data_IF_454391744446
#
_entry.id   IF_454391744446
#
_cell.length_a   1.000
_cell.length_b   1.000
_cell.length_c   1.000
_cell.angle_alpha   90.00
_cell.angle_beta   90.00
_cell.angle_gamma   90.00
#
_symmetry.space_group_name_H-M   'P 1'
#
loop_
_entity.id
_entity.type
_entity.pdbx_description
1 polymer ?
#
# COMPACT_ATOMS: atom_id res chain seq x y z
N UNK A 1 -65.28 -28.15 2.03
CA UNK A 1 -65.52 -27.23 0.58
C UNK A 1 -64.67 -25.90 1.07
N UNK A 2 -65.08 -24.70 2.30
CA UNK A 2 -65.06 -23.89 2.72
C UNK A 2 -63.48 -23.42 3.55
N UNK A 3 -63.06 -24.64 3.95
CA UNK A 3 -61.76 -24.71 4.13
C UNK A 3 -60.29 -24.75 3.19
N UNK A 4 -61.04 -25.22 1.88
CA UNK A 4 -59.68 -25.73 1.02
C UNK A 4 -59.62 -24.08 0.65
N UNK A 5 -60.36 -23.61 0.31
CA UNK A 5 -60.92 -22.47 -0.54
C UNK A 5 -59.92 -21.71 0.27
N UNK A 6 -59.94 -21.32 1.45
CA UNK A 6 -59.31 -20.28 2.29
C UNK A 6 -57.51 -20.66 2.47
N UNK A 7 -57.37 -22.21 2.68
CA UNK A 7 -55.90 -22.36 1.85
C UNK A 7 -55.43 -22.15 0.67
N UNK A 8 -55.87 -22.36 -0.30
CA UNK A 8 -56.04 -22.13 -1.50
C UNK A 8 -55.38 -20.54 -2.09
N UNK A 9 -56.16 -19.56 -1.21
CA UNK A 9 -56.54 -18.09 -1.69
C UNK A 9 -55.18 -17.70 -0.86
N UNK A 10 -54.40 -18.45 0.52
CA UNK A 10 -53.14 -17.88 1.29
C UNK A 10 -52.16 -18.24 0.62
N UNK A 11 -52.62 -19.82 0.11
CA UNK A 11 -51.21 -20.11 -0.73
C UNK A 11 -51.06 -19.19 -1.97
N UNK A 12 -51.93 -18.69 -2.38
CA UNK A 12 -51.59 -17.66 -4.06
C UNK A 12 -51.00 -16.28 -3.07
N UNK A 13 -51.70 -15.94 -2.27
CA UNK A 13 -51.12 -14.87 -1.74
C UNK A 13 -50.10 -14.66 -0.98
N UNK A 14 -49.37 -16.02 -0.21
CA UNK A 14 -47.83 -16.28 -0.66
C UNK A 14 -46.81 -16.24 -1.58
N UNK A 15 -47.59 -16.91 -2.60
CA UNK A 15 -46.50 -16.55 -3.78
C UNK A 15 -46.63 -15.47 -4.57
N UNK A 16 -47.54 -14.51 -4.56
CA UNK A 16 -47.71 -13.22 -5.09
C UNK A 16 -46.87 -12.24 -4.26
N UNK A 17 -46.35 -12.52 -3.03
CA UNK A 17 -45.60 -12.05 -1.86
C UNK A 17 -44.25 -12.15 -2.70
N UNK A 18 -43.64 -13.08 -2.63
CA UNK A 18 -42.51 -13.93 -2.95
C UNK A 18 -42.54 -13.43 -4.66
N UNK A 19 -43.27 -13.46 -5.83
CA UNK A 19 -42.44 -12.93 -6.86
C UNK A 19 -42.73 -11.47 -6.96
N UNK A 20 -42.77 -10.66 -6.32
CA UNK A 20 -41.81 -9.21 -6.38
C UNK A 20 -40.41 -9.28 -6.85
N UNK A 21 -40.03 -8.66 -7.62
CA UNK A 21 -39.30 -8.91 -8.73
C UNK A 21 -38.67 -7.27 -8.20
N UNK A 22 -37.86 -7.39 -7.64
CA UNK A 22 -36.71 -6.34 -7.08
C UNK A 22 -35.98 -5.76 -8.54
N UNK A 23 -36.73 -4.56 -8.83
CA UNK A 23 -36.24 -3.95 -10.30
C UNK A 23 -34.83 -3.55 -10.06
N UNK A 24 -33.81 -3.62 -10.59
CA UNK A 24 -32.76 -3.69 -10.21
C UNK A 24 -32.41 -2.34 -10.77
N UNK A 25 -32.33 -1.60 -9.41
CA UNK A 25 -31.91 -0.12 -9.39
C UNK A 25 -30.55 0.31 -10.28
N UNK A 26 -30.99 0.56 -11.85
CA UNK A 26 -30.50 1.79 -12.65
C UNK A 26 -29.73 2.58 -12.01
N UNK A 27 -28.31 3.18 -11.65
CA UNK A 27 -28.66 4.26 -10.93
C UNK A 27 -27.64 4.87 -12.32
N UNK A 28 -29.13 5.80 -13.06
CA UNK A 28 -28.68 6.83 -14.17
C UNK A 28 -27.28 7.21 -13.39
N UNK A 29 -26.17 7.17 -14.57
CA UNK A 29 -25.44 7.81 -14.24
C UNK A 29 -25.16 9.23 -15.00
N UNK A 30 -26.12 10.07 -13.96
CA UNK A 30 -25.75 11.79 -13.70
C UNK A 30 -24.54 11.95 -14.57
N UNK A 31 -24.50 12.90 -15.32
CA UNK A 31 -23.21 13.14 -16.02
C UNK A 31 -21.53 13.12 -14.63
N UNK A 32 -21.17 12.23 -15.18
CA UNK A 32 -19.85 11.76 -14.10
C UNK A 32 -18.59 13.27 -14.80
N UNK A 33 -18.88 14.41 -14.52
CA UNK A 33 -17.94 15.62 -14.90
C UNK A 33 -16.60 15.58 -14.35
N UNK A 34 -15.82 15.14 -16.18
CA UNK A 34 -14.95 14.75 -15.39
C UNK A 34 -13.40 15.69 -14.72
N UNK A 35 -13.36 15.54 -13.48
CA UNK A 35 -12.81 15.93 -12.57
C UNK A 35 -11.26 16.03 -12.73
N UNK A 36 -10.68 17.12 -12.98
CA UNK A 36 -9.22 16.81 -12.68
C UNK A 36 -8.91 16.29 -11.35
N UNK A 37 -7.98 15.20 -11.01
CA UNK A 37 -7.60 15.02 -10.07
C UNK A 37 -6.21 15.18 -9.61
N UNK A 38 -5.58 16.09 -8.61
CA UNK A 38 -3.83 16.87 -8.27
C UNK A 38 -3.63 16.16 -6.83
N UNK A 39 -2.98 15.37 -6.66
CA UNK A 39 -1.96 14.97 -6.16
C UNK A 39 -0.53 15.77 -6.02
N UNK A 40 -0.50 17.06 -5.59
CA UNK A 40 0.59 17.68 -5.51
C UNK A 40 1.22 18.37 -3.90
N UNK A 41 2.57 17.63 -3.29
CA UNK A 41 3.04 18.43 -2.32
C UNK A 41 4.80 18.48 -2.56
N UNK A 42 4.70 19.59 -2.07
CA UNK A 42 6.50 20.23 -2.18
C UNK A 42 6.64 20.32 -0.75
N UNK A 43 7.88 19.77 -0.90
CA UNK A 43 8.87 19.76 0.84
C UNK A 43 9.71 20.31 0.84
N UNK A 44 10.17 20.17 1.68
CA UNK A 44 12.01 21.16 2.10
C UNK A 44 12.72 20.43 2.68
N UNK A 45 12.57 19.22 1.21
CA UNK A 45 13.60 18.19 1.31
C UNK A 45 14.19 19.00 -0.54
N UNK A 46 15.23 19.08 -0.45
CA UNK A 46 16.00 19.15 -1.72
C UNK A 46 15.72 17.71 -2.48
N UNK A 47 15.17 17.69 -3.43
CA UNK A 47 15.10 16.77 -4.01
C UNK A 47 13.96 17.17 -5.47
N UNK A 48 14.23 16.17 -6.22
CA UNK A 48 12.87 16.21 -7.62
C UNK A 48 11.46 16.03 -6.77
N UNK A 49 10.88 17.35 -6.75
CA UNK A 49 9.50 17.22 -6.14
C UNK A 49 8.52 16.34 -7.51
N UNK A 50 7.74 15.88 -6.97
CA UNK A 50 6.50 15.27 -7.76
C UNK A 50 5.25 15.60 -7.75
N UNK A 51 4.52 15.39 -8.72
CA UNK A 51 2.84 16.03 -8.33
C UNK A 51 2.46 14.72 -10.02
N UNK A 52 1.10 14.18 -9.23
CA UNK A 52 0.43 13.58 -10.07
C UNK A 52 -0.79 13.89 -10.53
N UNK A 53 -1.23 14.09 -11.50
CA UNK A 53 -1.94 14.06 -12.86
C UNK A 53 -2.99 12.89 -12.87
N UNK A 54 -4.29 13.17 -12.53
CA UNK A 54 -5.36 11.72 -13.39
C UNK A 54 -6.91 12.71 -13.33
N UNK A 55 -7.92 12.13 -13.96
CA UNK A 55 -8.69 12.21 -14.13
C UNK A 55 -9.98 11.22 -13.08
N UNK A 56 -10.85 11.71 -12.23
CA UNK A 56 -11.62 11.05 -11.52
C UNK A 56 -12.24 10.23 -12.57
N UNK A 57 -12.27 8.79 -12.11
CA UNK A 57 -13.48 7.82 -12.38
C UNK A 57 -14.32 7.04 -11.90
N UNK A 58 -14.81 6.54 -12.28
CA UNK A 58 -16.28 5.56 -12.00
C UNK A 58 -15.86 4.18 -11.29
N UNK A 59 -16.91 4.11 -10.04
CA UNK A 59 -16.70 2.86 -9.56
C UNK A 59 -16.47 1.73 -10.42
N UNK A 60 -17.26 1.63 -11.82
CA UNK A 60 -17.01 0.66 -12.78
C UNK A 60 -16.05 0.62 -13.17
N UNK A 61 -14.83 1.07 -13.14
CA UNK A 61 -13.41 1.59 -14.02
C UNK A 61 -12.25 1.20 -12.87
N UNK A 62 -11.76 0.51 -13.29
CA UNK A 62 -10.75 -0.19 -12.42
C UNK A 62 -9.13 0.92 -11.87
N UNK A 63 -8.86 1.78 -13.12
CA UNK A 63 -8.10 2.41 -12.76
C UNK A 63 -8.05 3.81 -12.92
N UNK A 64 -7.70 5.30 -12.59
CA UNK A 64 -7.87 6.39 -12.60
C UNK A 64 -7.30 6.84 -14.28
N UNK A 65 -7.44 7.42 -14.67
CA UNK A 65 -6.77 8.11 -16.38
C UNK A 65 -5.71 8.98 -15.60
N UNK A 66 -4.74 8.53 -16.75
CA UNK A 66 -3.38 9.67 -16.40
C UNK A 66 -3.48 10.88 -17.24
N UNK A 67 -3.60 12.49 -16.63
CA UNK A 67 -3.77 13.30 -17.64
C UNK A 67 -1.82 13.42 -18.01
N UNK A 68 -2.02 13.27 -19.32
CA UNK A 68 -0.74 13.18 -20.29
C UNK A 68 -0.67 14.46 -20.91
N UNK A 69 0.80 15.18 -21.45
CA UNK A 69 1.07 15.83 -21.53
C UNK A 69 0.80 17.57 -21.41
N UNK A 70 0.64 17.85 -20.38
CA UNK A 70 0.17 18.73 -19.61
C UNK A 70 1.22 19.55 -18.91
N UNK A 71 1.27 20.68 -19.48
CA UNK A 71 1.83 22.03 -18.65
C UNK A 71 2.23 21.98 -17.81
N UNK A 72 3.19 22.03 -16.56
CA UNK A 72 3.30 21.99 -14.96
C UNK A 72 4.08 22.65 -14.22
N UNK A 73 4.23 23.87 -13.56
CA UNK A 73 4.23 24.94 -13.45
C UNK A 73 4.62 25.14 -11.54
N UNK A 74 5.72 24.85 -10.91
CA UNK A 74 5.34 25.83 -9.52
C UNK A 74 5.69 26.95 -9.28
N UNK A 75 5.25 27.91 -9.15
CA UNK A 75 5.84 29.54 -9.03
C UNK A 75 6.32 29.86 -7.67
N UNK A 76 7.40 30.58 -7.47
CA UNK A 76 7.76 30.85 -6.26
C UNK A 76 7.93 32.32 -5.90
N UNK A 77 8.43 33.22 -4.64
CA UNK A 77 9.32 34.54 -5.12
C UNK A 77 9.90 34.76 -6.19
N UNK A 78 9.62 36.09 -6.44
CA UNK A 78 10.67 36.79 -7.42
C UNK A 78 10.82 36.24 -8.76
N UNK A 79 9.20 35.96 -9.55
CA UNK A 79 9.28 35.10 -10.43
C UNK A 79 10.20 33.68 -10.57
N UNK A 80 10.76 33.47 -9.80
CA UNK A 80 11.24 31.95 -9.77
C UNK A 80 9.82 30.89 -10.25
N UNK A 81 10.55 30.20 -11.20
CA UNK A 81 9.53 29.16 -12.09
C UNK A 81 10.01 27.67 -11.58
N UNK A 82 9.68 26.88 -11.50
CA UNK A 82 10.61 25.84 -11.32
C UNK A 82 9.09 25.01 -12.33
N UNK A 83 9.84 24.21 -13.42
CA UNK A 83 9.12 23.74 -14.59
C UNK A 83 9.16 22.02 -14.05
N UNK A 84 8.09 20.98 -14.60
CA UNK A 84 7.59 20.07 -14.41
C UNK A 84 7.95 19.18 -15.47
N UNK A 85 8.14 17.93 -15.50
CA UNK A 85 8.45 17.35 -16.96
C UNK A 85 7.57 15.83 -16.78
N UNK A 86 6.80 15.34 -17.56
CA UNK A 86 6.02 14.37 -17.36
C UNK A 86 7.00 12.71 -17.65
N UNK A 87 7.25 11.69 -17.03
CA UNK A 87 8.27 10.96 -16.76
C UNK A 87 7.70 9.61 -16.80
N UNK A 88 6.45 9.65 -16.45
CA UNK A 88 5.44 8.25 -16.76
C UNK A 88 4.26 8.76 -17.08
N UNK A 89 3.12 8.34 -17.91
CA UNK A 89 1.86 8.87 -17.62
C UNK A 89 1.22 9.32 -16.67
N UNK A 90 0.76 10.30 -16.81
CA UNK A 90 0.24 11.38 -15.29
C UNK A 90 1.25 11.41 -14.29
N UNK A 91 3.08 11.26 -13.96
CA UNK A 91 3.62 11.98 -13.34
C UNK A 91 4.36 12.71 -13.66
N UNK A 92 4.93 13.88 -13.06
CA UNK A 92 5.40 14.87 -13.39
C UNK A 92 6.54 15.45 -12.07
N UNK A 93 7.67 15.16 -12.69
CA UNK A 93 8.97 15.60 -11.68
C UNK A 93 9.24 17.07 -12.34
N UNK A 94 10.12 17.96 -11.28
CA UNK A 94 10.51 19.07 -11.16
C UNK A 94 11.41 18.84 -12.24
N UNK A 95 12.06 19.84 -12.64
CA UNK A 95 13.14 20.13 -13.84
C UNK A 95 14.95 19.74 -13.04
N UNK A 96 14.15 20.35 -12.09
CA UNK A 96 15.88 20.76 -10.89
C UNK A 96 15.22 20.04 -9.53
N UNK A 97 16.26 19.81 -8.83
CA UNK A 97 16.12 19.29 -7.33
C UNK A 97 15.85 21.18 -6.53
N UNK A 98 14.75 20.70 -5.82
CA UNK A 98 14.80 22.11 -4.84
C UNK A 98 14.11 22.05 -3.80
N UNK A 99 14.21 22.89 -2.77
CA UNK A 99 13.50 22.63 -1.70
C UNK A 99 12.92 24.00 -1.20
N UNK A 100 11.36 23.59 -0.88
CA UNK A 100 10.31 24.68 -0.56
C UNK A 100 11.24 25.46 1.28
N UNK A 101 10.96 26.34 1.35
CA UNK A 101 11.35 27.82 2.51
C UNK A 101 10.32 28.05 2.45
N UNK A 102 11.15 28.17 4.50
CA UNK A 102 9.84 28.81 4.93
C UNK A 102 9.32 30.12 4.93
N UNK A 103 8.24 30.21 5.10
CA UNK A 103 7.62 31.85 4.60
C UNK A 103 7.31 32.12 2.92
N UNK A 104 7.80 31.69 1.77
CA UNK A 104 8.05 31.78 0.93
C UNK A 104 6.57 30.77 0.45
N UNK A 105 6.10 31.64 -0.25
CA UNK A 105 4.69 31.59 -1.41
C UNK A 105 5.02 30.27 -2.47
N UNK A 106 4.44 29.71 -2.23
CA UNK A 106 4.53 29.22 -3.90
C UNK A 106 3.07 28.27 -4.89
N UNK A 107 2.74 28.79 -5.43
CA UNK A 107 1.38 28.62 -6.28
C UNK A 107 1.86 27.71 -7.71
N UNK A 108 0.84 26.91 -7.72
CA UNK A 108 0.85 25.73 -9.00
C UNK A 108 0.22 26.02 -10.14
N UNK A 109 0.80 26.04 -11.40
CA UNK A 109 -0.22 26.36 -12.34
C UNK A 109 0.05 25.00 -13.11
N UNK A 110 -1.57 24.58 -13.92
CA UNK A 110 -1.55 23.60 -14.27
C UNK A 110 -2.37 23.96 -16.14
N UNK A 111 -1.58 23.67 -16.88
CA UNK A 111 -2.45 23.98 -18.50
C UNK A 111 -2.36 22.52 -19.22
N UNK A 112 -3.12 22.26 -19.34
CA UNK A 112 -3.86 20.65 -20.09
C UNK A 112 -3.52 20.43 -21.44
N UNK A 113 -3.46 19.51 -22.06
CA UNK A 113 -3.31 19.45 -23.64
C UNK A 113 -4.41 20.20 -24.49
N UNK A 114 -5.37 19.96 -23.62
CA UNK A 114 -7.09 20.77 -24.09
C UNK A 114 -6.88 22.29 -24.24
N UNK A 115 -6.07 23.16 -23.44
CA UNK A 115 -6.04 24.38 -23.33
C UNK A 115 -6.33 24.45 -21.76
N UNK A 116 -7.03 23.81 -21.17
CA UNK A 116 -7.76 24.45 -19.81
C UNK A 116 -6.70 24.52 -18.64
N UNK A 117 -6.84 25.70 -18.07
CA UNK A 117 -6.21 26.27 -16.77
C UNK A 117 -5.93 26.14 -15.82
N UNK A 118 -5.66 25.63 -14.57
CA UNK A 118 -5.96 25.52 -13.31
C UNK A 118 -5.16 26.16 -12.51
N UNK A 119 -4.98 27.00 -11.67
CA UNK A 119 -3.86 27.33 -10.81
C UNK A 119 -4.59 27.27 -9.19
N UNK A 120 -3.55 26.64 -8.11
CA UNK A 120 -3.77 26.77 -6.51
C UNK A 120 -3.75 28.16 -6.32
N UNK A 121 -4.50 28.11 -4.54
CA UNK A 121 -3.74 29.98 -3.61
C UNK A 121 -2.40 29.48 -3.60
N UNK A 122 -1.75 30.49 -3.30
CA UNK A 122 -0.61 30.41 -2.86
C UNK A 122 -1.03 29.83 -1.59
N UNK A 123 0.25 28.65 -1.46
CA UNK A 123 0.44 28.33 -0.09
C UNK A 123 2.04 28.08 0.47
N UNK A 124 2.34 27.78 1.83
CA UNK A 124 3.96 28.08 2.48
C UNK A 124 4.03 27.21 3.38
N UNK A 125 5.29 26.93 3.96
CA UNK A 125 5.42 26.49 5.15
C UNK A 125 5.38 27.60 6.02
N UNK A 126 4.83 27.14 7.06
CA UNK A 126 4.19 28.25 8.34
C UNK A 126 5.17 28.09 9.37
N UNK A 127 5.33 26.45 9.39
CA UNK A 127 6.23 25.93 10.58
C UNK A 127 6.88 24.56 10.42
N UNK A 128 7.66 24.52 11.51
CA UNK A 128 8.69 22.97 11.26
C UNK A 128 8.53 22.28 12.69
N UNK A 129 8.39 20.95 12.43
CA UNK A 129 8.62 20.42 13.92
C UNK A 129 9.46 18.83 13.34
N UNK A 130 10.33 18.44 14.28
CA UNK A 130 11.06 17.37 13.93
C UNK A 130 10.28 16.41 14.91
N UNK A 131 10.59 14.77 14.38
CA UNK A 131 10.23 13.82 15.23
C UNK A 131 11.12 13.99 16.38
N UNK A 132 10.96 13.55 17.47
CA UNK A 132 11.85 13.55 18.29
C UNK A 132 12.10 11.99 18.70
N UNK A 133 10.81 10.83 18.32
CA UNK A 133 11.49 9.38 18.32
C UNK A 133 10.06 9.17 17.79
N UNK A 134 11.02 7.89 17.55
CA UNK A 134 10.34 6.57 16.72
C UNK A 134 10.06 5.61 17.49
N UNK A 135 9.49 4.43 17.65
CA UNK A 135 9.43 3.41 18.67
C UNK A 135 8.56 2.42 18.61
N UNK A 136 9.00 1.30 18.97
CA UNK A 136 7.70 -0.05 18.97
C UNK A 136 7.10 -0.27 20.47
N UNK A 137 6.05 -0.54 20.29
CA UNK A 137 5.99 -0.92 21.76
C UNK A 137 4.79 -2.40 21.59
N UNK A 138 4.66 -2.94 22.21
CA UNK A 138 3.82 -4.65 21.84
C UNK A 138 2.22 -4.29 23.25
N UNK A 139 1.32 -4.58 22.81
CA UNK A 139 0.24 -4.19 23.23
C UNK A 139 -0.98 -5.34 22.98
N UNK A 140 -2.12 -5.04 23.39
CA UNK A 140 -3.15 -5.96 22.61
C UNK A 140 -4.48 -5.10 22.03
N UNK A 141 -4.87 -5.74 20.93
CA UNK A 141 -6.07 -4.96 19.86
C UNK A 141 -7.25 -4.94 20.99
N UNK A 142 -8.83 -4.38 20.07
CA UNK A 142 -9.68 -4.14 20.45
C UNK A 142 -10.09 -6.62 20.74
N UNK A 143 -9.49 -7.27 19.72
CA UNK A 143 -9.56 -8.63 20.15
C UNK A 143 -8.57 -9.38 21.01
N UNK A 144 -8.53 -8.65 21.78
CA UNK A 144 -7.29 -9.31 22.64
C UNK A 144 -6.08 -9.82 22.45
N UNK A 145 -5.82 -9.81 20.74
CA UNK A 145 -4.60 -10.29 20.01
C UNK A 145 -3.34 -9.40 20.41
N UNK A 146 -2.33 -9.83 20.60
CA UNK A 146 -1.26 -8.60 20.16
C UNK A 146 -0.48 -8.15 19.17
N UNK A 147 -0.35 -6.82 19.40
CA UNK A 147 -0.13 -5.87 18.39
C UNK A 147 0.95 -5.44 18.51
N UNK A 148 1.87 -5.24 18.00
CA UNK A 148 2.55 -3.96 17.63
C UNK A 148 2.17 -2.84 17.25
N UNK A 149 2.70 -1.50 18.20
CA UNK A 149 2.01 -0.43 17.48
C UNK A 149 3.61 0.53 17.27
N UNK A 150 4.14 1.17 16.28
CA UNK A 150 4.69 1.75 15.97
C UNK A 150 4.31 3.36 15.84
N UNK A 151 4.91 3.98 16.85
CA UNK A 151 4.75 5.35 17.70
C UNK A 151 5.42 6.19 17.44
N UNK A 152 5.13 7.68 16.89
CA UNK A 152 5.64 8.99 17.30
C UNK A 152 5.37 9.60 17.59
N UNK A 153 6.73 10.27 18.42
CA UNK A 153 6.49 11.39 19.21
C UNK A 153 7.19 12.48 18.13
N UNK A 154 6.92 13.59 18.75
CA UNK A 154 7.06 15.11 18.52
C UNK A 154 6.82 16.09 19.31
N UNK A 155 7.15 17.02 19.55
CA UNK A 155 7.96 18.44 19.91
C UNK A 155 7.90 19.11 19.13
N UNK A 156 7.24 20.54 19.34
CA UNK A 156 7.50 22.20 18.77
C UNK A 156 7.41 23.23 19.95
N UNK A 157 8.51 23.37 20.00
CA UNK A 157 8.88 24.36 21.32
C UNK A 157 7.97 26.19 20.99
N UNK A 158 7.66 26.26 19.79
CA UNK A 158 7.28 27.47 19.39
C UNK A 158 5.84 27.49 19.24
N UNK A 159 4.70 25.85 19.63
CA UNK A 159 3.71 26.03 19.36
C UNK A 159 2.92 26.40 18.00
N UNK A 160 3.80 26.41 16.82
CA UNK A 160 3.14 26.90 15.63
C UNK A 160 2.61 25.51 14.69
N UNK A 161 3.17 24.40 14.98
CA UNK A 161 3.12 23.28 13.97
C UNK A 161 2.17 22.54 15.01
N UNK A 162 0.36 22.88 14.89
CA UNK A 162 -0.77 22.45 15.16
C UNK A 162 -1.17 21.04 14.60
N UNK A 163 -0.87 20.56 13.03
CA UNK A 163 -1.51 19.81 11.91
C UNK A 163 -0.66 18.75 11.54
N UNK A 164 -0.68 17.49 11.43
CA UNK A 164 0.53 16.61 11.40
C UNK A 164 -0.26 15.44 10.46
N UNK A 165 0.59 15.10 9.79
CA UNK A 165 0.58 14.37 8.42
C UNK A 165 1.17 13.11 8.40
N UNK A 166 1.26 11.92 8.36
CA UNK A 166 2.14 11.27 8.37
C UNK A 166 1.91 9.86 7.07
N UNK A 167 2.93 9.69 6.49
CA UNK A 167 3.76 8.56 5.97
C UNK A 167 5.06 7.46 6.05
N UNK A 168 4.48 6.32 5.51
CA UNK A 168 5.62 5.61 5.88
C UNK A 168 6.19 4.64 4.80
N UNK A 169 7.31 4.66 4.94
CA UNK A 169 8.12 3.13 4.18
C UNK A 169 8.11 2.07 4.52
N UNK A 170 7.90 0.92 4.70
CA UNK A 170 8.30 0.15 5.51
C UNK A 170 8.47 -1.25 4.62
N UNK A 171 9.74 -2.07 5.20
CA UNK A 171 10.67 -2.60 4.55
C UNK A 171 10.74 -4.00 5.47
N UNK A 172 10.83 -5.14 5.17
CA UNK A 172 11.00 -6.38 5.81
C UNK A 172 11.77 -7.36 5.00
N UNK A 173 12.01 -8.39 5.90
CA UNK A 173 13.55 -9.21 5.61
C UNK A 173 12.28 -10.57 5.36
N UNK A 174 12.32 -11.27 4.44
CA UNK A 174 11.76 -12.78 3.65
C UNK A 174 13.21 -13.34 4.16
N UNK A 175 12.83 -14.58 4.74
CA UNK A 175 13.59 -15.79 4.91
C UNK A 175 12.62 -17.26 4.55
N UNK A 176 13.36 -17.79 3.00
CA UNK A 176 12.95 -18.98 2.43
C UNK A 176 12.80 -20.21 3.46
N UNK A 177 11.81 -20.69 4.20
CA UNK A 177 12.44 -21.90 6.00
C UNK A 177 13.13 -22.55 5.07
N UNK A 178 12.52 -23.84 3.97
CA UNK A 178 13.07 -24.29 2.94
C UNK A 178 14.26 -24.31 1.87
N UNK A 179 14.96 -23.40 2.43
CA UNK A 179 16.01 -22.93 0.97
C UNK A 179 16.90 -24.32 0.99
N UNK A 180 17.46 -24.74 0.01
CA UNK A 180 18.86 -25.63 -0.70
C UNK A 180 19.15 -25.13 -1.11
N UNK A 181 20.62 -24.92 -1.00
CA UNK A 181 21.46 -24.78 -2.21
C UNK A 181 21.91 -25.55 -3.15
N UNK A 182 21.06 -27.07 -3.58
CA UNK A 182 20.78 -28.07 -4.78
C UNK A 182 19.55 -27.42 -4.96
N UNK A 183 19.33 -28.11 -6.48
CA UNK A 183 18.31 -28.22 -7.38
C UNK A 183 18.35 -29.54 -8.09
N UNK A 184 16.81 -30.13 -7.65
CA UNK A 184 16.27 -31.33 -8.74
C UNK A 184 16.40 -30.95 -10.34
N UNK A 185 16.69 -31.21 -11.22
CA UNK A 185 16.95 -30.61 -12.93
C UNK A 185 16.12 -31.98 -13.39
N UNK A 186 15.47 -31.80 -14.39
CA UNK A 186 15.45 -32.93 -14.90
C UNK A 186 16.20 -32.94 -16.19
N UNK A 187 17.21 -34.49 -16.63
CA UNK A 187 17.89 -34.70 -17.26
C UNK A 187 17.15 -35.41 -19.15
N UNK A 188 17.09 -34.75 -19.79
CA UNK A 188 16.34 -35.28 -21.17
C UNK A 188 17.35 -36.10 -21.49
N UNK A 189 17.21 -37.61 -20.74
CA UNK A 189 17.54 -38.86 -21.36
C UNK A 189 16.07 -39.86 -21.71
N UNK A 190 16.59 -40.84 -22.31
CA UNK A 190 15.17 -42.24 -22.55
C UNK A 190 15.44 -43.45 -21.71
N UNK A 191 14.57 -43.44 -20.79
CA UNK A 191 13.91 -42.39 -19.96
C UNK A 191 14.04 -41.21 -19.22
N UNK A 192 13.38 -40.14 -19.04
CA UNK A 192 13.97 -39.13 -18.38
C UNK A 192 14.45 -39.40 -16.99
N UNK A 193 15.41 -38.66 -16.24
CA UNK A 193 15.36 -39.03 -14.87
C UNK A 193 15.62 -37.38 -14.45
N UNK A 194 15.45 -37.43 -12.95
CA UNK A 194 15.67 -36.04 -12.03
C UNK A 194 17.39 -36.09 -11.23
N UNK A 195 18.16 -35.12 -11.73
CA UNK A 195 19.50 -34.99 -10.78
C UNK A 195 19.60 -34.22 -9.72
N UNK A 196 20.18 -34.40 -8.89
CA UNK A 196 20.54 -33.14 -8.10
C UNK A 196 22.05 -32.58 -8.45
N UNK A 197 21.63 -31.11 -8.67
CA UNK A 197 22.65 -30.20 -8.71
C UNK A 197 23.06 -29.44 -7.91
N UNK A 198 23.78 -28.32 -7.93
CA UNK A 198 24.41 -27.32 -7.08
C UNK A 198 23.44 -26.12 -7.94
N UNK A 199 22.99 -25.19 -7.42
CA UNK A 199 21.99 -24.21 -8.01
C UNK A 199 23.11 -22.92 -8.48
N UNK A 200 22.97 -22.72 -9.39
CA UNK A 200 23.57 -21.22 -10.02
C UNK A 200 23.76 -20.42 -9.09
N UNK A 201 21.79 -20.19 -8.56
CA UNK A 201 21.35 -18.39 -8.41
C UNK A 201 21.32 -19.16 -6.53
N UNK A 202 21.75 -18.41 -5.78
CA UNK A 202 21.80 -19.03 -4.25
C UNK A 202 21.47 -17.78 -3.54
N UNK A 203 20.74 -16.85 -4.88
CA UNK A 203 20.52 -15.40 -3.73
C UNK A 203 19.06 -15.35 -3.31
N UNK A 204 18.37 -16.29 -4.23
CA UNK A 204 16.50 -16.52 -2.96
C UNK A 204 16.41 -16.94 -1.89
N UNK A 205 17.68 -17.13 -0.92
CA UNK A 205 16.66 -17.53 0.47
C UNK A 205 16.59 -16.12 1.09
N UNK A 206 17.25 -15.01 0.61
CA UNK A 206 16.98 -14.05 1.82
C UNK A 206 16.32 -12.66 0.38
N UNK A 207 15.32 -12.01 0.99
CA UNK A 207 14.08 -11.34 0.22
C UNK A 207 14.25 -10.26 1.14
N UNK A 208 13.86 -9.26 0.24
CA UNK A 208 13.08 -7.93 0.82
C UNK A 208 12.14 -7.44 0.30
N UNK A 209 10.75 -7.09 0.79
CA UNK A 209 9.64 -6.49 0.49
C UNK A 209 9.42 -5.06 0.95
N UNK A 210 9.34 -3.84 0.20
CA UNK A 210 8.76 -2.69 0.64
C UNK A 210 7.52 -1.90 0.44
N UNK A 211 6.71 -1.71 1.10
CA UNK A 211 5.20 -1.25 0.67
C UNK A 211 5.50 0.36 1.87
N UNK A 212 4.27 0.94 0.44
CA UNK A 212 4.24 2.28 1.31
C UNK A 212 3.10 2.49 1.68
N UNK A 213 2.81 3.21 3.48
CA UNK A 213 1.33 4.08 3.55
C UNK A 213 0.41 3.64 2.52
N UNK A 214 -0.48 3.26 2.81
CA UNK A 214 -1.99 3.22 2.73
C UNK A 214 -3.12 4.08 3.60
N UNK A 215 -3.53 5.20 2.79
CA UNK A 215 -4.60 5.62 3.85
C UNK A 215 -4.52 7.27 4.27
N UNK A 216 -4.73 8.22 5.07
CA UNK A 216 -4.51 9.10 5.46
C UNK A 216 -4.31 9.22 7.06
N UNK A 217 -2.94 9.41 7.80
CA UNK A 217 -2.67 9.24 8.94
C UNK A 217 -2.57 10.87 9.56
N UNK A 218 -3.40 11.12 9.79
CA UNK A 218 -3.46 13.10 10.61
C UNK A 218 -3.48 12.53 12.08
N UNK A 219 -3.01 13.92 12.74
CA UNK A 219 -3.33 13.86 14.23
C UNK A 219 -3.17 15.69 14.83
N UNK A 220 -3.66 15.99 15.62
CA UNK A 220 -3.45 17.80 15.88
C UNK A 220 -3.18 17.77 17.26
N UNK A 221 -2.77 18.83 17.45
CA UNK A 221 -2.09 19.38 18.87
C UNK A 221 -2.72 20.64 19.31
N UNK A 222 -3.95 21.02 18.34
CA UNK A 222 -4.71 22.06 18.60
C UNK A 222 -5.39 22.26 20.05
N UNK A 223 -5.79 21.39 20.27
CA UNK A 223 -6.65 20.93 21.68
C UNK A 223 -5.53 21.15 22.83
N UNK A 224 -4.42 20.81 22.52
CA UNK A 224 -3.38 20.32 23.69
C UNK A 224 -2.68 21.91 24.34
N UNK A 225 -2.03 22.10 25.64
CA UNK A 225 -1.66 23.07 26.02
C UNK A 225 -0.40 23.19 25.41
N UNK A 226 0.64 22.27 25.10
CA UNK A 226 1.65 21.89 24.34
C UNK A 226 1.52 21.73 22.70
N UNK A 227 2.57 21.89 22.08
CA UNK A 227 2.29 21.50 20.72
C UNK A 227 3.13 19.90 21.03
N UNK A 228 2.76 19.07 21.07
CA UNK A 228 3.33 17.97 21.21
C UNK A 228 2.81 17.02 21.45
N UNK A 229 2.89 15.48 20.25
CA UNK A 229 2.38 14.50 20.00
C UNK A 229 3.13 13.41 20.92
N UNK A 230 2.10 12.79 21.53
CA UNK A 230 3.20 11.84 21.77
C UNK A 230 2.05 10.57 21.91
N UNK A 231 3.08 8.89 21.82
CA UNK A 231 3.03 7.83 21.45
C UNK A 231 1.51 7.85 20.36
N UNK A 232 1.71 8.60 19.18
CA UNK A 232 0.93 8.51 18.11
C UNK A 232 1.23 7.21 17.35
N UNK A 233 -0.34 6.48 17.36
CA UNK A 233 0.32 5.23 16.44
C UNK A 233 0.23 4.94 14.81
N UNK A 234 1.23 5.32 14.46
CA UNK A 234 1.78 5.50 12.57
C UNK A 234 1.34 4.56 11.90
N UNK A 235 1.39 3.05 12.59
CA UNK A 235 1.40 1.76 12.17
C UNK A 235 1.56 0.75 12.95
N UNK A 236 -0.34 0.14 12.65
CA UNK A 236 -0.48 -0.74 13.80
C UNK A 236 -0.14 -2.39 13.15
N UNK A 237 0.57 -3.74 13.44
CA UNK A 237 0.93 -4.61 12.91
C UNK A 237 0.06 -6.04 13.80
N UNK A 238 -0.50 -6.82 13.75
CA UNK A 238 -0.77 -7.96 14.51
C UNK A 238 0.59 -8.81 14.55
N UNK A 239 0.61 -9.22 15.80
CA UNK A 239 2.01 -9.76 16.17
C UNK A 239 2.04 -11.09 15.18
N UNK A 240 1.33 -11.79 14.78
CA UNK A 240 0.93 -13.32 13.96
C UNK A 240 1.09 -12.51 12.17
N UNK A 241 1.29 -11.47 12.25
CA UNK A 241 1.64 -11.01 10.80
C UNK A 241 2.90 -11.39 10.06
N UNK A 242 3.01 -12.33 9.49
CA UNK A 242 4.64 -13.08 8.50
C UNK A 242 5.47 -11.43 8.06
N UNK A 243 4.99 -9.92 8.06
CA UNK A 243 5.91 -8.96 7.81
C UNK A 243 7.01 -8.75 8.77
N UNK A 244 6.66 -9.11 10.30
CA UNK A 244 7.35 -8.91 11.52
C UNK A 244 8.23 -10.22 11.60
N UNK A 245 8.12 -11.00 11.15
CA UNK A 245 8.46 -12.26 11.12
C UNK A 245 10.46 -12.52 11.96
N UNK A 246 10.94 -11.53 10.64
CA UNK A 246 12.49 -11.72 11.04
C UNK A 246 12.64 -10.30 10.87
N UNK A 247 13.43 -9.49 10.45
CA UNK A 247 13.94 -8.19 11.08
C UNK A 247 13.50 -6.99 10.20
N UNK A 248 12.35 -5.76 10.70
CA UNK A 248 11.46 -5.07 9.96
C UNK A 248 11.80 -3.83 10.12
N UNK A 249 12.14 -2.75 9.26
CA UNK A 249 12.21 -1.51 9.16
C UNK A 249 11.25 -0.40 8.61
N UNK A 250 11.05 0.94 9.62
CA UNK A 250 9.98 1.55 8.97
C UNK A 250 10.45 2.91 9.06
N UNK A 251 10.75 3.68 8.04
CA UNK A 251 10.73 4.90 7.90
C UNK A 251 9.44 5.81 7.62
N UNK A 252 8.90 6.58 8.87
CA UNK A 252 8.03 8.25 9.01
C UNK A 252 8.77 8.85 8.72
N UNK A 253 7.98 9.66 7.97
CA UNK A 253 7.66 10.98 7.50
C UNK A 253 6.72 11.73 8.41
N UNK A 254 7.36 13.04 9.09
CA UNK A 254 6.02 13.84 9.48
C UNK A 254 5.61 14.95 8.70
N UNK A 255 4.76 15.24 8.11
CA UNK A 255 4.70 16.46 7.59
C UNK A 255 3.75 17.35 8.62
N UNK A 256 4.13 18.55 8.55
CA UNK A 256 3.79 19.54 9.27
C UNK A 256 2.55 20.36 8.52
N UNK A 257 1.28 20.50 8.31
CA UNK A 257 0.11 20.95 7.34
C UNK A 257 -0.23 22.09 8.29
N UNK A 258 -0.64 23.03 6.84
CA UNK A 258 -1.68 24.02 6.94
C UNK A 258 -3.17 23.63 7.75
N UNK A 259 -3.63 24.20 8.03
CA UNK A 259 -4.94 23.89 8.40
C UNK A 259 -6.32 23.60 7.25
N UNK A 260 -5.65 24.26 6.29
CA UNK A 260 -6.59 23.78 5.42
C UNK A 260 -6.46 22.85 4.57
N UNK A 261 -5.37 22.21 4.68
CA UNK A 261 -4.44 21.07 4.13
C UNK A 261 -4.96 19.87 5.14
N UNK A 262 -5.12 20.71 6.24
CA UNK A 262 -5.40 18.96 7.58
C UNK A 262 -6.78 19.34 7.29
N UNK A 263 -7.63 20.02 6.98
CA UNK A 263 -9.09 19.76 7.11
C UNK A 263 -9.51 19.17 5.76
N UNK A 264 -8.48 19.36 4.31
CA UNK A 264 -9.01 18.68 3.68
C UNK A 264 -8.65 16.95 3.37
N UNK A 265 -7.71 17.04 4.15
CA UNK A 265 -7.32 15.38 4.21
C UNK A 265 -7.94 14.94 5.07
N UNK A 266 -9.09 15.58 6.42
CA UNK A 266 -9.54 14.60 7.36
C UNK A 266 -11.16 14.70 6.71
N UNK A 267 -11.58 15.24 5.63
CA UNK A 267 -12.87 15.41 4.97
C UNK A 267 -12.69 14.17 4.13
N UNK A 268 -11.46 14.56 3.18
CA UNK A 268 -11.00 13.05 2.44
C UNK A 268 -10.73 11.97 2.75
N UNK A 269 -10.35 11.48 4.22
CA UNK A 269 -10.27 10.65 5.20
C UNK A 269 -12.04 10.08 5.56
N UNK A 270 -12.35 10.77 5.82
CA UNK A 270 -13.89 10.53 6.14
C UNK A 270 -15.08 9.80 5.34
N UNK A 271 -14.28 10.04 3.71
CA UNK A 271 -15.24 9.97 2.83
C UNK A 271 -14.55 8.47 2.50
N UNK A 272 -13.20 8.11 2.38
CA UNK A 272 -12.71 6.99 1.92
C UNK A 272 -13.04 5.73 2.94
N UNK A 273 -13.06 6.20 4.08
CA UNK A 273 -13.32 4.37 4.75
C UNK A 273 -14.93 4.53 5.22
N UNK A 274 -15.71 5.74 4.79
CA UNK A 274 -17.13 5.03 4.57
C UNK A 274 -17.76 3.76 3.89
N UNK A 275 -17.33 2.67 4.60
CA UNK A 275 -17.44 1.52 4.85
C UNK A 275 -19.21 1.14 4.20
N UNK A 276 -20.01 2.19 4.65
CA UNK A 276 -21.47 2.18 4.14
C UNK A 276 -22.02 2.70 3.19
N UNK A 277 -22.19 1.26 2.62
CA UNK A 277 -23.04 1.40 1.23
C UNK A 277 -24.18 1.84 1.85
N UNK A 278 -24.58 1.87 2.50
CA UNK A 278 -26.24 2.92 3.16
C UNK A 278 -26.11 4.35 3.75
N UNK A 279 -25.10 4.74 3.99
CA UNK A 279 -24.69 5.83 4.27
C UNK A 279 -24.14 6.96 3.43
N UNK A 280 -25.47 7.31 2.61
CA UNK A 280 -24.96 8.32 1.48
C UNK A 280 -24.93 9.45 2.46
N UNK A 281 -23.97 10.14 3.26
CA UNK A 281 -23.28 11.56 3.31
C UNK A 281 -23.20 11.87 1.92
N UNK A 282 -23.84 12.31 0.59
CA UNK A 282 -23.15 12.67 -0.02
C UNK A 282 -23.47 14.64 0.61
N UNK A 283 -22.09 15.28 0.97
CA UNK A 283 -22.06 16.51 1.09
C UNK A 283 -21.48 17.14 -0.49
N UNK A 284 -21.75 18.00 -0.03
CA UNK A 284 -20.84 19.44 -1.18
C UNK A 284 -20.19 19.09 -1.59
N UNK A 285 -19.41 19.49 -2.78
CA UNK A 285 -17.84 19.38 -2.88
C UNK A 285 -17.14 20.11 -2.02
N UNK A 286 -16.65 19.31 -1.54
CA UNK A 286 -15.39 19.96 -0.28
C UNK A 286 -14.04 20.79 -0.72
N UNK A 287 -13.90 22.21 -0.39
CA UNK A 287 -13.06 23.10 -1.31
C UNK A 287 -11.95 22.43 -1.35
N UNK A 288 -11.33 22.68 -2.93
CA UNK A 288 -9.91 22.63 -2.98
C UNK A 288 -9.08 24.26 -3.04
N UNK A 289 -7.75 23.62 -2.83
CA UNK A 289 -7.27 24.87 -3.20
C UNK A 289 -6.92 25.47 -4.66
N UNK A 290 -7.37 24.86 -5.58
CA UNK A 290 -7.33 24.34 -6.86
C UNK A 290 -8.03 24.74 -7.84
N UNK A 291 -8.16 25.58 -8.53
CA UNK A 291 -9.51 26.19 -9.25
C UNK A 291 -9.19 26.63 -11.01
N UNK A 292 -10.00 26.06 -11.68
CA UNK A 292 -9.97 26.56 -13.22
C UNK A 292 -9.94 27.80 -12.96
N UNK A 293 -9.21 28.35 -14.09
CA UNK A 293 -9.27 30.22 -14.58
C UNK A 293 -9.95 30.24 -15.59
N UNK A 294 -10.27 28.79 -16.47
CA UNK A 294 -11.03 28.63 -17.41
C UNK A 294 -12.36 28.54 -17.75
N UNK A 295 -12.84 27.70 -16.50
CA UNK A 295 -14.21 27.67 -16.31
C UNK A 295 -14.77 27.26 -14.60
N UNK A 296 -14.86 28.41 -14.20
CA UNK A 296 -15.53 28.90 -12.59
C UNK A 296 -15.83 27.84 -11.77
N UNK A 297 -17.01 27.39 -12.53
CA UNK A 297 -18.06 26.32 -12.26
C UNK A 297 -17.08 24.17 -12.57
N UNK A 298 -16.07 24.70 -13.20
CA UNK A 298 -15.61 22.94 -12.82
C UNK A 298 -14.61 22.78 -11.24
N UNK A 299 -15.73 21.78 -11.26
CA UNK A 299 -14.79 20.88 -10.23
C UNK A 299 -13.50 20.29 -9.78
N UNK A 300 -12.98 20.78 -9.54
CA UNK A 300 -10.84 20.07 -9.27
C UNK A 300 -11.02 18.99 -7.92
N UNK A 301 -10.75 17.86 -7.96
CA UNK A 301 -10.48 17.04 -6.97
C UNK A 301 -8.74 17.52 -6.91
N UNK A 302 -8.45 17.48 -5.43
CA UNK A 302 -7.18 17.74 -5.40
C UNK A 302 -6.93 18.80 -4.19
N UNK A 303 -5.30 18.72 -3.39
CA UNK A 303 -5.09 19.77 -2.52
C UNK A 303 -3.62 20.04 -2.80
N UNK A 304 -3.14 21.49 -3.04
CA UNK A 304 -1.96 21.90 -3.52
C UNK A 304 -1.18 22.08 -2.03
N UNK A 305 -0.45 21.25 -1.48
CA UNK A 305 0.50 21.25 -0.17
C UNK A 305 1.69 21.85 -0.54
N UNK A 306 2.39 22.50 0.51
CA UNK A 306 3.83 23.34 0.72
C UNK A 306 3.96 22.89 2.39
N UNK A 307 4.60 21.95 2.53
CA UNK A 307 4.89 21.38 4.27
C UNK A 307 6.60 21.49 4.52
N UNK A 308 6.68 21.00 5.81
CA UNK A 308 8.05 21.18 5.97
C UNK A 308 7.84 19.68 6.69
N UNK A 309 9.21 18.61 6.20
CA UNK A 309 8.73 17.36 6.51
C UNK A 309 9.96 17.20 7.76
N UNK A 310 10.05 15.94 8.46
CA UNK A 310 10.68 15.02 9.12
C UNK A 310 10.84 13.69 9.09
N UNK A 311 11.86 13.33 8.92
CA UNK A 311 12.03 11.46 8.67
C UNK A 311 12.78 10.94 10.10
N UNK A 312 12.65 9.61 10.08
CA UNK A 312 13.06 9.01 11.09
C UNK A 312 12.86 7.35 10.92
N UNK A 313 13.62 6.85 10.26
CA UNK A 313 14.09 5.27 10.19
C UNK A 313 14.45 4.64 11.47
N UNK A 314 13.51 3.35 11.34
CA UNK A 314 13.90 2.50 13.08
C UNK A 314 14.02 1.43 12.37
N UNK A 315 14.91 0.16 12.99
CA UNK A 315 14.66 -0.81 12.70
C UNK A 315 14.06 -1.73 14.18
N UNK A 316 13.98 -2.98 14.17
CA UNK A 316 13.43 -4.20 15.51
C UNK A 316 13.33 -5.14 14.78
N UNK A 317 13.13 -6.07 15.67
CA UNK A 317 13.64 -7.73 15.30
C UNK A 317 12.24 -8.62 16.09
N UNK A 318 11.36 -9.05 15.36
CA UNK A 318 10.64 -9.96 16.70
C UNK A 318 11.04 -10.62 17.97
N UNK A 319 12.30 -10.84 17.57
CA UNK A 319 13.37 -11.90 18.50
C UNK A 319 13.59 -10.56 19.89
N UNK A 320 13.27 -9.31 19.51
CA UNK A 320 13.30 -8.46 20.96
C UNK A 320 12.43 -8.28 21.60
N UNK A 321 10.64 -9.04 21.23
CA UNK A 321 9.81 -9.44 21.82
C UNK A 321 9.61 -11.10 22.09
N UNK A 322 9.78 -11.59 21.43
CA UNK A 322 9.53 -13.32 21.96
C UNK A 322 10.57 -13.55 21.44
N UNK A 323 11.45 -14.90 22.59
CA UNK A 323 11.83 -15.31 22.52
C UNK A 323 11.97 -16.70 21.88
N UNK A 324 10.68 -17.55 21.84
CA UNK A 324 10.47 -18.12 20.70
C UNK A 324 9.33 -18.09 19.78
N UNK A 325 9.18 -19.17 18.79
CA UNK A 325 8.13 -19.05 17.68
C UNK A 325 8.27 -17.74 16.80
N UNK A 326 7.73 -17.69 15.86
CA UNK A 326 7.64 -16.97 14.51
C UNK A 326 6.19 -17.05 14.17
N UNK A 327 5.61 -15.55 13.33
CA UNK A 327 4.53 -15.72 12.86
C UNK A 327 4.31 -16.94 11.30
N UNK A 328 3.80 -17.40 10.97
CA UNK A 328 3.23 -18.50 10.43
C UNK A 328 4.25 -17.71 8.87
N UNK A 329 4.46 -18.44 8.01
CA UNK A 329 5.40 -18.13 6.59
C UNK A 329 3.83 -18.03 5.61
N UNK A 330 3.67 -16.82 4.69
CA UNK A 330 2.36 -16.63 3.51
C UNK A 330 1.86 -17.78 3.20
N UNK A 331 2.70 -18.99 3.29
CA UNK A 331 2.15 -20.70 2.47
C UNK A 331 2.68 -21.41 2.96
N UNK A 332 1.99 -22.82 3.52
CA UNK A 332 1.80 -23.53 3.73
C UNK A 332 2.94 -24.50 3.15
N UNK A 333 4.52 -24.52 3.98
CA UNK A 333 5.16 -25.90 3.34
C UNK A 333 4.99 -27.40 3.47
N UNK A 334 4.12 -27.58 3.38
CA UNK A 334 3.64 -29.21 3.11
C UNK A 334 4.82 -29.98 2.53
N UNK A 335 5.42 -30.95 3.04
CA UNK A 335 6.49 -31.91 1.88
C UNK A 335 5.38 -32.84 1.25
N UNK A 336 6.29 -33.01 0.26
CA UNK A 336 5.55 -34.16 -0.94
C UNK A 336 7.19 -34.89 -1.14
N UNK A 337 7.39 -36.30 -1.34
CA UNK A 337 7.84 -36.78 -1.52
C UNK A 337 7.88 -37.73 -3.18
N UNK A 338 7.44 -37.59 -4.08
CA UNK A 338 6.90 -38.57 -5.28
C UNK A 338 7.62 -39.16 -5.84
N UNK A 339 7.16 -40.39 -6.37
CA UNK A 339 7.84 -41.92 -6.29
C UNK A 339 8.84 -41.85 -7.51
N UNK A 340 10.23 -41.97 -7.43
CA UNK A 340 11.31 -42.31 -8.74
C UNK A 340 10.85 -43.46 -9.63
N UNK A 341 9.59 -43.62 -9.97
CA UNK A 341 9.31 -44.84 -10.72
C UNK A 341 8.84 -44.44 -12.02
N UNK A 342 8.96 -45.19 -12.98
CA UNK A 342 7.86 -45.10 -14.45
C UNK A 342 6.57 -45.95 -14.32
N UNK A 343 5.95 -44.70 -14.48
CA UNK A 343 4.36 -45.55 -14.45
C UNK A 343 3.53 -45.55 -15.60
N UNK A 344 2.14 -45.73 -15.95
CA UNK A 344 1.64 -45.66 -17.07
C UNK A 344 1.03 -43.98 -17.37
N UNK A 345 1.51 -43.25 -16.49
CA UNK A 345 1.11 -41.57 -16.20
C UNK A 345 2.67 -41.01 -16.85
N UNK A 346 3.70 -41.19 -16.71
CA UNK A 346 5.04 -40.72 -16.63
C UNK A 346 5.70 -41.31 -15.44
N UNK A 347 6.89 -40.75 -14.98
CA UNK A 347 7.53 -40.87 -13.81
C UNK A 347 7.36 -39.19 -12.77
N UNK A 348 6.62 -39.77 -11.78
CA UNK A 348 6.00 -38.56 -10.95
C UNK A 348 6.97 -37.76 -10.15
N UNK A 349 7.97 -38.08 -9.73
CA UNK A 349 9.19 -37.23 -9.43
C UNK A 349 9.43 -36.65 -10.71
N UNK A 350 9.63 -36.98 -11.92
CA UNK A 350 9.73 -36.11 -13.09
C UNK A 350 8.56 -34.79 -13.42
N UNK A 351 7.56 -35.28 -13.59
CA UNK A 351 6.17 -34.50 -13.42
C UNK A 351 6.27 -33.69 -12.55
N UNK A 352 6.66 -33.95 -11.33
CA UNK A 352 6.56 -32.65 -9.83
C UNK A 352 7.98 -31.82 -10.02
N UNK A 353 8.57 -32.27 -10.98
CA UNK A 353 9.80 -30.82 -11.00
C UNK A 353 9.83 -30.36 -12.13
N UNK A 354 9.17 -31.26 -13.55
CA UNK A 354 8.30 -30.14 -14.22
C UNK A 354 7.79 -28.70 -14.12
N UNK A 355 7.03 -29.55 -13.36
CA UNK A 355 5.86 -28.47 -13.21
C UNK A 355 6.22 -27.05 -12.76
N UNK A 356 7.39 -26.93 -11.90
CA UNK A 356 7.66 -26.09 -11.63
C UNK A 356 7.18 -25.35 -10.38
N UNK A 357 6.27 -26.32 -9.68
CA UNK A 357 5.35 -25.58 -8.40
C UNK A 357 5.99 -26.43 -7.17
N UNK A 358 7.74 -27.25 -7.38
CA UNK A 358 8.13 -28.28 -6.50
C UNK A 358 9.66 -27.43 -6.59
N UNK A 359 10.21 -27.59 -5.13
CA UNK A 359 11.36 -27.16 -5.37
C UNK A 359 12.10 -28.73 -4.68
N UNK A 360 13.22 -28.81 -4.93
CA UNK A 360 14.16 -29.73 -3.48
C UNK A 360 14.72 -29.05 -2.43
N UNK A 361 14.34 -30.03 -0.89
CA UNK A 361 14.94 -29.10 -0.34
C UNK A 361 16.03 -30.36 0.14
N UNK A 362 15.58 -32.01 0.43
CA UNK A 362 16.56 -32.32 0.90
C UNK A 362 16.58 -34.37 0.33
N UNK A 363 17.74 -34.96 1.05
CA UNK A 363 17.27 -36.39 0.18
C UNK A 363 16.29 -36.76 1.46
N UNK A 364 15.42 -37.79 0.69
CA UNK A 364 14.53 -38.60 1.86
C UNK A 364 15.46 -39.71 2.38
N UNK A 365 15.68 -39.57 3.61
CA UNK A 365 16.28 -40.99 4.10
C UNK A 365 15.76 -42.01 4.84
N UNK A 366 14.63 -41.47 5.27
CA UNK A 366 13.42 -42.53 5.93
C UNK A 366 11.96 -42.60 4.76
N UNK A 367 12.16 -43.10 3.79
CA UNK A 367 11.19 -43.46 2.73
C UNK A 367 10.19 -44.26 3.22
N UNK A 368 8.80 -43.92 3.31
CA UNK A 368 7.38 -44.43 3.87
C UNK A 368 6.86 -44.52 2.79
N UNK A 369 5.30 -45.36 2.94
CA UNK A 369 4.77 -44.95 2.23
C UNK A 369 3.36 -43.59 2.13
N UNK A 370 3.79 -42.76 3.23
CA UNK A 370 3.23 -41.57 2.73
C UNK A 370 4.49 -40.53 2.08
N UNK A 371 5.60 -41.00 2.41
CA UNK A 371 6.55 -40.50 1.36
C UNK A 371 7.82 -41.40 0.87
N UNK A 372 7.04 -41.73 -0.25
CA UNK A 372 8.05 -42.83 -1.00
C UNK A 372 9.18 -42.58 -1.87
N UNK A 373 9.17 -41.55 -2.20
CA UNK A 373 10.19 -40.87 -3.24
C UNK A 373 11.46 -40.56 -2.57
N UNK A 374 12.61 -40.14 -3.71
CA UNK A 374 14.06 -40.46 -2.92
C UNK A 374 14.02 -39.02 -2.24
N UNK A 375 13.43 -37.81 -2.94
CA UNK A 375 13.51 -36.71 -2.44
C UNK A 375 12.65 -36.24 -1.98
N UNK A 376 12.54 -35.29 -0.95
CA UNK A 376 11.58 -34.37 0.31
C UNK A 376 11.51 -32.77 -1.00
N UNK A 377 10.20 -32.64 -1.26
CA UNK A 377 10.17 -31.34 -2.24
C UNK A 377 9.60 -30.30 -1.15
N UNK A 378 9.05 -29.31 -1.83
CA UNK A 378 8.31 -27.97 -0.94
C UNK A 378 7.96 -27.00 -2.25
N UNK A 379 7.16 -26.31 -1.88
CA UNK A 379 5.99 -25.69 -2.68
C UNK A 379 6.89 -24.67 -3.04
N UNK A 380 7.30 -23.99 -4.52
CA UNK A 380 8.27 -23.15 -4.78
C UNK A 380 8.44 -21.49 -3.64
N UNK A 381 7.37 -21.25 -3.09
CA UNK A 381 7.75 -19.65 -1.86
C UNK A 381 8.59 -20.90 -0.94
N UNK A 382 8.11 -21.37 -0.22
CA UNK A 382 9.26 -22.31 0.75
C UNK A 382 10.81 -22.08 0.81
N UNK A 383 10.85 -22.75 -0.55
CA UNK A 383 12.60 -23.00 -1.12
C UNK A 383 13.09 -21.29 -1.75
N UNK A 384 11.86 -20.24 -2.35
CA UNK A 384 12.57 -19.16 -3.00
C UNK A 384 11.56 -18.04 -2.93
N UNK A 385 12.54 -16.99 -1.79
CA UNK A 385 11.60 -15.95 -1.21
C UNK A 385 11.11 -15.27 -1.82
N UNK A 386 11.81 -15.38 -3.63
CA UNK A 386 11.22 -14.29 -4.60
C UNK A 386 9.88 -13.71 -4.99
N UNK A 387 9.27 -15.12 -4.35
CA UNK A 387 7.78 -14.96 -4.61
C UNK A 387 7.05 -13.59 -4.02
N UNK A 388 7.81 -13.38 -2.67
CA UNK A 388 6.90 -12.79 -1.91
C UNK A 388 7.60 -10.87 -1.95
N UNK A 389 8.66 -10.82 -2.64
CA UNK A 389 9.80 -9.87 -2.69
C UNK A 389 11.24 -9.85 -3.26
N UNK A 390 11.74 -9.11 -3.25
CA UNK A 390 13.19 -8.74 -4.09
C UNK A 390 14.46 -9.57 -3.81
N UNK A 391 15.34 -9.87 -4.30
CA UNK A 391 16.57 -10.85 -3.48
C UNK A 391 17.51 -9.19 -3.43
N UNK A 392 17.34 -7.80 -4.23
CA UNK A 392 17.72 -7.08 -4.06
C UNK A 392 17.76 -5.86 -2.58
N UNK A 393 19.04 -6.09 -2.28
CA UNK A 393 19.15 -5.73 -0.99
C UNK A 393 18.91 -4.20 -1.24
N UNK A 394 18.22 -3.72 0.26
CA UNK A 394 17.93 -1.90 0.05
C UNK A 394 19.43 -1.63 0.66
N UNK A 395 19.53 -0.18 0.20
CA UNK A 395 20.93 0.18 0.52
C UNK A 395 21.07 1.44 2.00
N UNK A 396 19.61 0.90 2.54
CA UNK A 396 19.36 1.61 3.83
C UNK A 396 19.50 0.43 4.63
N UNK A 397 19.32 -0.86 4.71
CA UNK A 397 19.40 -2.02 5.50
C UNK A 397 20.50 -1.87 6.20
N UNK A 398 19.97 -2.26 7.39
CA UNK A 398 20.98 -2.59 8.28
C UNK A 398 20.92 -3.74 8.65
N UNK A 399 21.63 -5.00 8.94
CA UNK A 399 21.48 -6.47 9.18
C UNK A 399 21.17 -6.63 11.05
#
# INVERSE_FOLDING_TARGET
MKKFFYYTITTIAIVLLISACTESFQIEARDFDKALVVEASITDEDKYQEIKLTEAFRLDETSPKPITNAIVKVQGENNNTVDFKETTPGVYLSTVKFAAKVNVNYQLSITTSKGVVYESKPTKITSASKIDDVYVTLGKNIANEDEFSINVDSYDPNNKSKYYRYEYEETYKIEAPFWSPLEAVVINSNPKRVEIINKKDKTKKVCYQTNYSKGIIQTETSDLSEDRVTKFPVRKINAKDFIISHRYSILVKQYVQSFEAYTYYKILNKFSNASNILSQSQPGFFSSNISSTTDKDEKVLGFFEVSAVSEKRIFFNYRDFYDTGRPQYPEVCNTTAPENRNGPGGNDLVIHIESKQWLYFADNKNADDAYPGPYLLKPVGCGDCTKYGTNVKPSFWVD
#
